data_IF_276332819062
#
_entry.id   IF_276332819062
#
_cell.length_a   1.000
_cell.length_b   1.000
_cell.length_c   1.000
_cell.angle_alpha   90.00
_cell.angle_beta   90.00
_cell.angle_gamma   90.00
#
_symmetry.space_group_name_H-M   'P 1'
#
loop_
_entity.id
_entity.type
_entity.pdbx_description
1 polymer ?
#
# COMPACT_ATOMS: atom_id res chain seq x y z
N UNK A 1 -25.96 25.69 -0.65
CA UNK A 1 -25.53 24.49 -0.19
C UNK A 1 -23.82 25.05 -0.77
N UNK A 2 -22.78 24.86 0.42
CA UNK A 2 -21.52 25.33 0.29
C UNK A 2 -20.69 24.09 -1.38
N UNK A 3 -19.95 24.82 -1.88
CA UNK A 3 -19.30 24.40 -2.76
C UNK A 3 -18.53 22.87 -2.62
N UNK A 4 -17.27 23.20 -1.04
CA UNK A 4 -16.77 21.73 -0.92
C UNK A 4 -18.26 20.43 -0.67
N UNK A 5 -19.24 21.05 -0.01
CA UNK A 5 -20.09 19.83 0.27
C UNK A 5 -20.53 19.55 -1.06
N UNK A 6 -21.20 20.08 -1.99
CA UNK A 6 -21.52 19.80 -2.95
C UNK A 6 -20.00 18.45 -3.99
N UNK A 7 -18.94 19.49 -3.57
CA UNK A 7 -17.65 18.60 -4.28
C UNK A 7 -17.66 16.91 -3.77
N UNK A 8 -18.07 16.96 -2.33
CA UNK A 8 -17.92 15.58 -1.84
C UNK A 8 -19.36 14.44 -2.25
N UNK A 9 -20.49 14.99 -2.40
CA UNK A 9 -21.52 14.31 -2.58
C UNK A 9 -22.12 13.78 -3.97
N UNK A 10 -21.90 14.41 -4.87
CA UNK A 10 -22.76 14.87 -5.89
C UNK A 10 -22.54 13.85 -7.09
N UNK A 11 -21.13 12.73 -7.43
CA UNK A 11 -20.91 11.90 -7.98
C UNK A 11 -19.38 11.36 -7.48
N UNK A 12 -19.25 10.07 -8.17
CA UNK A 12 -18.03 9.33 -8.41
C UNK A 12 -17.05 10.25 -9.21
N UNK A 13 -15.83 10.85 -9.02
CA UNK A 13 -14.77 11.91 -9.75
C UNK A 13 -13.94 11.27 -10.02
N UNK A 14 -13.03 11.41 -11.05
CA UNK A 14 -11.70 10.85 -11.61
C UNK A 14 -11.93 9.09 -11.52
N UNK A 15 -12.82 8.13 -11.71
CA UNK A 15 -13.16 7.04 -11.77
C UNK A 15 -12.02 6.46 -12.96
N UNK A 16 -11.39 6.67 -13.86
CA UNK A 16 -10.20 6.36 -14.78
C UNK A 16 -9.32 6.29 -13.96
N UNK A 17 -9.22 7.61 -13.39
CA UNK A 17 -7.20 7.53 -12.74
C UNK A 17 -7.64 6.78 -11.77
N UNK A 18 -8.19 6.70 -10.79
CA UNK A 18 -8.60 5.91 -9.64
C UNK A 18 -8.48 4.12 -9.60
N UNK A 19 -9.20 3.89 -11.11
CA UNK A 19 -8.74 2.80 -11.81
C UNK A 19 -7.46 2.54 -12.03
N UNK A 20 -6.17 3.13 -12.95
CA UNK A 20 -5.19 2.99 -13.01
C UNK A 20 -4.53 3.06 -11.99
N UNK A 21 -4.85 4.09 -11.13
CA UNK A 21 -3.94 4.33 -9.61
C UNK A 21 -4.22 2.46 -9.01
N UNK A 22 -5.16 2.15 -8.79
CA UNK A 22 -5.57 0.46 -7.96
C UNK A 22 -4.81 -0.30 -8.89
N UNK A 23 -4.97 -0.25 -10.42
CA UNK A 23 -3.92 -1.25 -11.22
C UNK A 23 -2.71 -1.41 -11.45
N UNK A 24 -1.77 -0.08 -10.85
CA UNK A 24 -0.76 -0.21 -10.53
C UNK A 24 -0.46 -0.02 -9.31
N UNK A 25 -1.34 -0.10 -7.98
CA UNK A 25 -1.00 -0.32 -7.08
C UNK A 25 -0.53 -1.91 -6.57
N UNK A 26 -1.36 -2.85 -7.66
CA UNK A 26 -1.97 -3.91 -7.65
C UNK A 26 -0.49 -4.85 -8.17
N UNK A 27 0.07 -4.23 -9.58
CA UNK A 27 1.00 -4.14 -10.43
C UNK A 27 2.56 -4.35 -9.21
N UNK A 28 2.20 -3.01 -8.47
CA UNK A 28 3.51 -2.78 -6.89
C UNK A 28 3.36 -4.16 -6.36
N UNK A 29 1.80 -4.49 -5.75
CA UNK A 29 2.06 -5.70 -4.96
C UNK A 29 2.35 -7.17 -4.99
N UNK A 30 1.91 -7.04 -6.63
CA UNK A 30 2.88 -8.50 -7.19
C UNK A 30 4.11 -8.48 -7.23
N UNK A 31 5.10 -7.09 -7.96
CA UNK A 31 6.46 -7.34 -7.80
C UNK A 31 7.01 -7.30 -6.17
N UNK A 32 6.33 -6.47 -4.89
CA UNK A 32 6.80 -6.93 -3.69
C UNK A 32 7.03 -8.68 -3.30
N UNK A 33 5.71 -8.95 -3.85
CA UNK A 33 5.14 -10.14 -3.37
C UNK A 33 6.42 -11.24 -4.00
N UNK A 34 6.79 -11.37 -5.30
CA UNK A 34 8.04 -11.40 -6.28
C UNK A 34 9.59 -11.36 -5.59
N UNK A 35 9.75 -9.76 -4.91
CA UNK A 35 10.83 -9.75 -4.08
C UNK A 35 10.70 -10.05 -2.39
N UNK A 36 9.69 -10.59 -2.13
CA UNK A 36 9.14 -11.05 -0.88
C UNK A 36 9.75 -12.80 -1.28
N UNK A 37 9.45 -13.60 -1.87
CA UNK A 37 9.73 -15.08 -2.61
C UNK A 37 11.18 -14.84 -3.01
N UNK A 38 11.82 -13.95 -3.60
CA UNK A 38 13.37 -14.19 -3.96
C UNK A 38 14.25 -14.17 -2.96
N UNK A 39 13.50 -13.07 -1.90
CA UNK A 39 14.30 -12.56 -0.84
C UNK A 39 14.03 -13.49 0.87
N UNK A 40 13.32 -14.56 0.04
CA UNK A 40 12.35 -15.62 1.71
C UNK A 40 13.21 -15.84 2.49
N UNK A 41 14.64 -16.35 2.54
CA UNK A 41 15.27 -17.12 3.99
C UNK A 41 15.48 -15.65 4.64
N UNK A 42 15.97 -14.44 3.92
CA UNK A 42 16.70 -13.55 5.11
C UNK A 42 15.05 -12.36 5.41
N UNK A 43 14.06 -12.67 5.11
CA UNK A 43 12.95 -11.50 6.02
C UNK A 43 12.40 -12.63 6.36
N UNK A 44 12.21 -13.94 6.39
CA UNK A 44 10.70 -14.72 6.79
C UNK A 44 11.86 -16.26 7.40
N UNK A 45 12.80 -16.29 6.88
CA UNK A 45 13.72 -17.57 7.32
C UNK A 45 13.94 -17.54 9.34
N UNK A 46 14.59 -18.21 9.67
CA UNK A 46 14.76 -18.90 10.59
C UNK A 46 15.64 -18.07 11.64
N UNK A 47 16.35 -17.57 11.05
CA UNK A 47 17.52 -16.27 11.41
C UNK A 47 17.03 -14.97 10.88
N UNK A 48 15.88 -14.46 10.48
CA UNK A 48 15.09 -13.31 10.34
C UNK A 48 15.01 -12.21 11.25
N UNK A 49 15.66 -11.03 11.34
CA UNK A 49 15.67 -10.08 12.50
C UNK A 49 14.05 -9.57 12.74
N UNK A 50 13.80 -9.90 14.09
CA UNK A 50 12.66 -9.38 14.18
C UNK A 50 12.26 -8.43 15.83
N UNK A 51 11.69 -7.28 15.65
CA UNK A 51 11.77 -6.94 17.26
C UNK A 51 10.97 -7.66 18.21
N UNK A 52 11.57 -7.84 19.25
CA UNK A 52 10.28 -8.49 20.07
C UNK A 52 9.88 -7.64 20.45
N UNK A 53 8.18 -7.10 20.19
CA UNK A 53 7.07 -6.34 21.52
C UNK A 53 7.08 -7.43 22.51
N UNK A 54 7.20 -6.52 23.58
CA UNK A 54 7.11 -7.82 24.75
C UNK A 54 5.74 -7.15 25.78
N UNK A 55 4.95 -5.76 25.05
CA UNK A 55 3.88 -5.72 25.61
C UNK A 55 2.52 -6.62 25.09
N UNK A 56 1.21 -6.48 26.19
CA UNK A 56 0.26 -7.68 25.95
C UNK A 56 -0.40 -6.88 24.61
N UNK A 57 -0.50 -7.63 23.64
CA UNK A 57 -1.07 -7.40 21.85
C UNK A 57 -2.83 -7.22 22.08
N UNK A 58 -3.65 -5.83 22.37
CA UNK A 58 -5.06 -5.88 22.26
C UNK A 58 -5.72 -6.73 21.47
N UNK A 59 -6.71 -7.11 21.63
CA UNK A 59 -7.36 -8.77 21.01
C UNK A 59 -7.45 -8.02 19.54
N UNK A 60 -7.81 -6.74 18.94
CA UNK A 60 -8.02 -6.20 17.51
C UNK A 60 -6.72 -5.94 17.02
N UNK A 61 -5.73 -5.63 18.22
CA UNK A 61 -4.31 -6.03 17.10
C UNK A 61 -3.79 -7.55 16.81
N UNK A 62 -4.43 -8.11 17.13
CA UNK A 62 -3.45 -10.03 17.49
C UNK A 62 -3.89 -10.10 15.70
N UNK A 63 -4.99 -9.52 15.37
CA UNK A 63 -5.62 -10.19 13.85
C UNK A 63 -4.21 -9.41 12.89
N UNK A 64 -3.81 -8.23 12.71
CA UNK A 64 -2.39 -8.01 12.48
C UNK A 64 -1.06 -8.54 12.61
N UNK A 65 -0.91 -8.77 13.99
CA UNK A 65 0.32 -9.49 14.67
C UNK A 65 0.07 -11.11 14.14
N UNK A 66 -0.99 -12.24 13.45
CA UNK A 66 -1.10 -13.12 13.86
C UNK A 66 0.48 -14.07 12.93
N UNK A 67 1.31 -13.92 12.18
CA UNK A 67 2.26 -13.84 11.39
C UNK A 67 3.38 -14.23 12.35
N UNK A 68 3.31 -12.72 12.93
CA UNK A 68 4.74 -12.44 13.84
C UNK A 68 4.43 -13.33 15.10
N UNK A 69 3.23 -13.47 15.84
CA UNK A 69 2.55 -14.62 17.16
C UNK A 69 3.37 -15.78 16.70
N UNK A 70 2.94 -16.00 15.39
CA UNK A 70 3.03 -17.35 15.19
C UNK A 70 4.47 -17.98 14.65
N UNK A 71 5.29 -17.10 14.21
CA UNK A 71 7.06 -17.18 13.78
C UNK A 71 7.42 -18.47 12.83
N UNK A 72 6.06 -19.07 12.25
CA UNK A 72 5.94 -20.01 11.48
C UNK A 72 6.80 -19.38 10.03
N UNK A 73 7.67 -19.99 9.26
CA UNK A 73 7.89 -19.26 7.91
C UNK A 73 6.85 -19.76 7.38
N UNK A 74 6.70 -21.48 6.90
CA UNK A 74 5.66 -22.40 5.87
C UNK A 74 4.03 -21.21 6.14
N UNK A 75 3.83 -20.35 7.13
CA UNK A 75 2.91 -19.50 7.15
C UNK A 75 2.54 -18.16 6.64
N UNK A 76 4.06 -17.53 6.79
CA UNK A 76 4.22 -16.54 5.85
C UNK A 76 4.77 -16.81 4.45
N UNK A 77 4.59 -18.03 4.06
CA UNK A 77 4.97 -18.19 2.61
C UNK A 77 3.58 -18.48 2.15
N UNK A 78 2.46 -19.02 2.70
CA UNK A 78 1.09 -19.85 2.51
C UNK A 78 0.49 -17.88 2.62
N UNK A 79 0.78 -16.82 3.62
CA UNK A 79 0.44 -15.57 3.11
C UNK A 79 0.41 -14.56 1.80
N UNK A 80 2.17 -15.00 1.57
CA UNK A 80 2.43 -14.42 0.22
C UNK A 80 1.70 -14.42 -0.82
N UNK A 81 1.99 -16.18 -1.01
CA UNK A 81 1.26 -16.77 -2.17
C UNK A 81 -0.28 -16.45 -2.13
N UNK A 82 -0.72 -16.41 -1.13
CA UNK A 82 -2.40 -15.46 -1.01
C UNK A 82 -2.29 -14.22 -1.35
N UNK A 83 -1.83 -13.61 -1.16
CA UNK A 83 -1.26 -11.89 -1.29
C UNK A 83 -1.43 -11.34 -3.34
N UNK A 84 -0.55 -13.04 -3.74
CA UNK A 84 0.08 -12.45 -5.05
C UNK A 84 -1.50 -13.01 -5.71
N UNK A 85 -2.05 -14.21 -5.16
CA UNK A 85 -3.17 -14.90 -6.28
C UNK A 85 -4.24 -13.30 -6.39
N UNK A 86 -4.68 -13.30 -5.05
CA UNK A 86 -5.71 -11.92 -4.86
C UNK A 86 -5.49 -10.56 -5.66
N UNK A 87 -4.10 -10.73 -5.58
CA UNK A 87 -3.81 -9.13 -6.35
C UNK A 87 -3.69 -9.56 -7.92
N UNK A 88 -3.49 -10.37 -8.31
CA UNK A 88 -3.48 -11.19 -10.10
C UNK A 88 -4.75 -11.33 -10.27
N UNK A 89 -5.73 -11.88 -9.60
CA UNK A 89 -7.07 -11.87 -9.59
C UNK A 89 -7.76 -10.13 -9.73
N UNK A 90 -7.65 -10.09 -8.75
CA UNK A 90 -7.74 -8.02 -8.89
C UNK A 90 -7.46 -7.44 -9.60
N UNK A 91 -6.38 -7.81 -10.59
CA UNK A 91 -5.64 -6.60 -11.58
C UNK A 91 -6.42 -7.24 -12.93
N UNK A 92 -7.32 -8.90 -12.82
CA UNK A 92 -7.95 -9.35 -14.32
C UNK A 92 -9.13 -8.54 -14.26
N UNK A 93 -9.67 -8.79 -12.69
CA UNK A 93 -11.41 -8.36 -12.27
C UNK A 93 -11.44 -7.32 -12.85
N UNK A 94 -12.54 -6.99 -13.65
CA UNK A 94 -13.69 -5.83 -13.85
C UNK A 94 -14.36 -5.17 -12.78
N UNK A 95 -14.96 -6.15 -11.97
CA UNK A 95 -15.62 -6.25 -10.77
C UNK A 95 -14.59 -5.56 -9.16
N UNK A 96 -14.93 -4.79 -8.45
CA UNK A 96 -14.12 -4.73 -7.53
C UNK A 96 -15.55 -5.44 -6.17
N UNK A 97 -14.68 -5.67 -5.24
CA UNK A 97 -15.41 -6.39 -4.28
C UNK A 97 -14.34 -5.70 -3.39
N UNK A 98 -15.08 -4.69 -2.20
CA UNK A 98 -14.34 -3.94 -1.34
C UNK A 98 -14.10 -4.95 0.02
N UNK A 99 -14.39 -6.12 -0.05
CA UNK A 99 -14.05 -7.35 0.71
C UNK A 99 -12.40 -7.62 0.66
N UNK A 100 -12.51 -7.85 -0.92
CA UNK A 100 -11.44 -8.53 -1.21
C UNK A 100 -10.10 -7.54 -1.12
N UNK A 101 -10.20 -6.42 -1.58
CA UNK A 101 -9.24 -5.21 -0.99
C UNK A 101 -9.10 -5.21 0.08
N UNK A 102 -9.78 -5.43 1.08
CA UNK A 102 -9.32 -5.15 2.61
C UNK A 102 -8.76 -6.88 2.91
N UNK A 103 -8.71 -7.62 2.52
CA UNK A 103 -8.46 -8.81 2.40
C UNK A 103 -6.70 -8.62 2.28
N UNK A 104 -6.71 -8.44 0.95
CA UNK A 104 -5.15 -8.02 0.50
C UNK A 104 -4.37 -7.00 1.71
N UNK A 105 -4.95 -6.04 2.09
CA UNK A 105 -5.06 -4.83 2.71
C UNK A 105 -4.72 -5.53 3.96
N UNK A 106 -5.22 -6.70 4.99
CA UNK A 106 -4.94 -7.34 6.29
C UNK A 106 -3.66 -8.17 5.90
N UNK A 107 -3.79 -9.01 4.98
CA UNK A 107 -2.78 -9.61 4.57
C UNK A 107 -1.19 -8.90 4.28
N UNK A 108 -0.92 -7.91 3.57
CA UNK A 108 0.07 -7.24 3.55
C UNK A 108 0.46 -6.44 4.84
N UNK A 109 -0.54 -6.08 5.67
CA UNK A 109 -0.05 -5.42 6.75
C UNK A 109 0.07 -6.74 7.61
N UNK A 110 -0.10 -7.50 8.07
CA UNK A 110 0.54 -9.00 8.63
C UNK A 110 2.11 -9.29 8.00
N UNK A 111 2.13 -9.22 6.56
CA UNK A 111 3.69 -9.40 6.31
C UNK A 111 4.75 -7.82 6.80
N UNK A 112 4.29 -6.72 6.35
CA UNK A 112 4.62 -5.47 6.54
C UNK A 112 5.25 -5.61 8.54
N UNK A 113 4.64 -6.00 9.36
CA UNK A 113 5.16 -5.62 10.49
C UNK A 113 5.84 -6.88 11.02
N UNK A 114 5.49 -8.22 10.21
CA UNK A 114 6.98 -9.18 10.55
C UNK A 114 8.38 -8.74 10.09
N UNK A 115 8.47 -8.07 9.16
CA UNK A 115 9.41 -7.58 8.44
C UNK A 115 9.79 -6.08 9.38
N UNK A 116 8.86 -5.72 9.79
CA UNK A 116 8.86 -4.24 10.31
C UNK A 116 10.60 -3.38 10.47
N UNK A 117 11.35 -4.51 11.15
CA UNK A 117 12.88 -3.86 11.39
C UNK A 117 13.60 -3.74 10.52
N UNK A 118 13.02 -4.20 8.89
CA UNK A 118 14.00 -4.18 7.62
C UNK A 118 13.44 -3.09 6.58
N UNK A 119 12.06 -2.56 7.16
CA UNK A 119 11.10 -1.71 6.23
C UNK A 119 11.86 -0.75 6.43
N UNK A 120 11.55 0.11 5.42
CA UNK A 120 11.67 1.95 5.00
C UNK A 120 10.43 2.40 5.58
N UNK A 121 10.29 3.99 5.55
CA UNK A 121 9.15 4.18 5.88
C UNK A 121 8.01 4.13 4.02
N UNK A 122 8.77 3.76 3.20
CA UNK A 122 7.81 3.64 2.08
C UNK A 122 7.11 2.31 2.44
N UNK A 123 7.44 1.12 3.32
CA UNK A 123 6.03 0.50 4.03
C UNK A 123 4.91 0.46 4.28
N UNK A 124 5.39 1.73 5.19
CA UNK A 124 3.90 2.06 6.17
C UNK A 124 3.30 2.93 5.04
N UNK A 125 3.37 3.83 4.12
CA UNK A 125 2.87 4.36 2.97
C UNK A 125 1.99 3.14 2.28
N UNK A 126 3.20 2.27 2.03
CA UNK A 126 2.39 1.27 0.99
C UNK A 126 1.23 0.46 1.95
N UNK A 127 0.80 0.20 2.81
CA UNK A 127 -0.45 -0.25 3.97
C UNK A 127 -1.59 0.88 3.71
N UNK A 128 -1.21 1.93 4.14
CA UNK A 128 -2.19 3.23 3.86
C UNK A 128 -2.65 3.28 2.49
N UNK A 129 -2.05 2.89 1.08
CA UNK A 129 -2.48 3.15 0.43
C UNK A 129 -3.21 2.09 0.01
N UNK A 130 -2.91 0.97 0.44
CA UNK A 130 -3.70 -0.26 0.68
C UNK A 130 -5.09 -0.20 0.79
N UNK A 131 -4.90 0.14 2.07
CA UNK A 131 -6.18 0.78 2.75
C UNK A 131 -7.65 1.69 2.22
N UNK A 132 -6.46 2.55 1.85
CA UNK A 132 -7.27 3.84 0.97
C UNK A 132 -8.17 2.81 -0.44
N UNK A 133 -7.34 2.46 -0.89
CA UNK A 133 -7.88 1.10 -2.46
C UNK A 133 -9.07 0.60 -2.04
N UNK A 134 -9.44 0.52 -1.20
CA UNK A 134 -10.49 -0.67 -0.71
C UNK A 134 -11.83 0.37 -1.46
N UNK A 135 -11.69 1.63 -1.45
CA UNK A 135 -12.49 2.27 -1.61
C UNK A 135 -12.97 3.23 -2.32
N UNK A 136 -11.66 3.11 -4.03
CA UNK A 136 -11.37 3.81 -4.77
C UNK A 136 -12.06 3.13 -5.83
N UNK A 137 -12.96 2.10 -5.99
CA UNK A 137 -14.15 1.51 -7.46
C UNK A 137 -15.33 1.64 -6.89
N UNK A 138 -16.02 2.02 -7.73
CA UNK A 138 -17.38 2.28 -8.09
C UNK A 138 -17.78 0.65 -8.09
N UNK A 139 -19.02 0.41 -7.19
CA UNK A 139 -20.03 -1.05 -7.23
C UNK A 139 -20.87 -0.91 -8.59
N UNK A 140 -21.20 -1.54 -9.21
CA UNK A 140 -22.05 -1.73 -10.57
C UNK A 140 -23.38 -1.42 -10.08
N UNK A 141 -23.74 -1.64 -8.63
CA UNK A 141 -25.39 -1.85 -8.25
C UNK A 141 -25.36 -0.46 -7.13
N UNK A 142 -25.88 0.34 -8.34
CA UNK A 142 -26.50 1.64 -7.72
C UNK A 142 -27.32 1.48 -7.53
N UNK A 143 -28.04 1.65 -6.93
CA UNK A 143 -29.29 2.23 -6.01
C UNK A 143 -29.74 3.25 -5.44
N UNK A 144 -30.86 3.96 -5.40
CA UNK A 144 -30.89 5.63 -5.25
C UNK A 144 -30.82 5.56 -3.35
N UNK A 145 -30.17 4.30 -3.07
CA UNK A 145 -30.02 4.20 -1.28
C UNK A 145 -29.03 5.50 -0.36
N UNK A 146 -29.31 5.85 0.63
CA UNK A 146 -28.13 6.45 1.48
C UNK A 146 -26.99 5.47 1.76
N UNK A 147 -27.08 4.01 1.56
CA UNK A 147 -25.91 3.28 1.40
C UNK A 147 -24.67 4.22 0.06
N UNK A 148 -25.58 4.35 -1.22
CA UNK A 148 -24.93 4.47 -2.00
C UNK A 148 -24.11 5.91 -2.12
N UNK A 149 -24.47 7.04 -1.52
CA UNK A 149 -24.21 8.32 -0.85
C UNK A 149 -23.64 7.94 -0.05
N UNK A 150 -22.75 7.13 1.56
CA UNK A 150 -22.27 6.91 1.74
C UNK A 150 -20.94 6.56 0.80
N UNK A 151 -20.91 5.39 0.31
CA UNK A 151 -20.15 4.93 -0.59
C UNK A 151 -19.38 6.47 -1.57
N UNK A 152 -20.36 6.88 -2.29
CA UNK A 152 -19.58 8.02 -3.03
C UNK A 152 -18.90 8.97 -2.31
N UNK A 153 -19.54 9.49 -1.08
CA UNK A 153 -18.28 10.38 0.08
C UNK A 153 -17.00 9.12 0.38
N UNK A 154 -17.30 8.39 1.07
CA UNK A 154 -15.93 7.03 1.04
C UNK A 154 -14.95 7.22 -0.02
N UNK A 155 -15.81 6.81 -1.41
CA UNK A 155 -14.70 7.02 -2.63
C UNK A 155 -14.18 8.84 -2.57
N UNK A 156 -14.87 9.50 -2.63
CA UNK A 156 -14.33 10.99 -2.79
C UNK A 156 -13.10 11.28 -2.11
N UNK A 157 -13.59 10.99 -0.48
CA UNK A 157 -12.48 11.21 0.69
C UNK A 157 -11.26 10.15 0.69
N UNK A 158 -11.74 9.11 0.13
CA UNK A 158 -10.23 8.36 -0.10
C UNK A 158 -9.35 8.69 -1.43
N UNK A 159 -10.22 9.30 -2.49
CA UNK A 159 -9.49 9.78 -3.23
C UNK A 159 -8.16 11.38 -3.01
N UNK A 160 -9.35 12.03 -1.92
CA UNK A 160 -8.78 13.05 -1.67
C UNK A 160 -7.31 12.57 -1.07
N UNK A 161 -7.56 11.74 0.24
CA UNK A 161 -6.42 11.52 0.96
C UNK A 161 -5.51 10.55 0.46
N UNK A 162 -5.61 10.47 -0.71
CA UNK A 162 -4.40 9.58 -1.30
C UNK A 162 -3.33 10.73 -1.97
N UNK A 163 -4.30 11.66 -3.27
CA UNK A 163 -3.79 12.82 -3.34
C UNK A 163 -2.90 13.61 -2.39
N UNK A 164 -3.78 13.67 -1.66
CA UNK A 164 -2.67 14.70 -0.12
C UNK A 164 -1.45 13.93 0.38
N UNK A 165 -1.67 12.40 0.38
CA UNK A 165 -0.62 11.57 0.86
C UNK A 165 0.61 11.69 -0.22
N UNK A 166 0.12 11.67 -1.64
CA UNK A 166 1.18 11.58 -2.63
C UNK A 166 1.81 12.87 -2.56
N UNK A 167 1.13 14.13 -2.55
CA UNK A 167 1.81 15.57 -2.59
C UNK A 167 2.76 15.85 -1.36
N UNK A 168 2.33 15.26 0.01
CA UNK A 168 3.05 15.25 1.16
C UNK A 168 4.25 14.49 0.94
N UNK A 169 4.57 13.58 0.40
CA UNK A 169 5.75 12.52 0.17
C UNK A 169 6.47 13.01 -0.81
N UNK A 170 5.69 13.94 -2.06
CA UNK A 170 6.71 13.94 -2.95
C UNK A 170 7.30 16.03 -2.28
N UNK A 171 6.78 16.36 -1.63
CA UNK A 171 6.83 17.40 -1.03
C UNK A 171 8.31 17.58 -0.01
N UNK A 172 8.24 16.45 0.57
CA UNK A 172 9.10 15.98 2.01
C UNK A 172 10.28 15.46 1.01
N UNK A 173 10.00 14.61 -0.20
CA UNK A 173 11.53 14.03 -0.83
C UNK A 173 11.98 15.63 -1.66
N UNK A 174 11.03 16.61 -2.01
CA UNK A 174 11.96 17.29 -2.86
C UNK A 174 12.89 18.43 -1.87
N UNK A 175 12.00 18.87 -0.89
CA UNK A 175 13.14 19.26 0.44
C UNK A 175 13.78 18.80 0.67
N UNK A 176 14.01 17.36 0.78
CA UNK A 176 14.78 16.56 1.04
C UNK A 176 16.08 16.75 0.41
N UNK A 177 16.00 16.66 -0.88
CA UNK A 177 16.91 16.56 -2.35
C UNK A 177 17.19 18.41 -2.44
N UNK A 178 16.27 19.29 -1.80
CA UNK A 178 16.87 20.77 -1.70
C UNK A 178 17.75 21.14 -0.65
N UNK A 179 17.76 20.33 0.59
CA UNK A 179 18.51 20.62 1.49
C UNK A 179 19.75 19.44 1.15
N UNK A 180 20.11 18.74 0.61
CA UNK A 180 21.38 18.43 0.11
C UNK A 180 22.11 18.83 -0.59
N UNK A 181 23.03 18.97 -0.73
CA UNK A 181 24.68 19.60 -1.00
C UNK A 181 25.16 18.89 -2.41
N UNK A 182 24.80 17.41 -1.80
CA UNK A 182 25.22 16.50 -3.61
C UNK A 182 24.26 16.75 -4.94
N UNK A 183 22.81 16.75 -4.29
CA UNK A 183 22.07 16.54 -4.94
C UNK A 183 21.71 18.10 -5.93
N UNK A 184 22.34 19.36 -5.00
CA UNK A 184 22.52 20.47 -5.92
C UNK A 184 23.98 21.04 -6.73
N UNK A 185 24.59 20.09 -6.54
CA UNK A 185 25.88 19.44 -6.73
C UNK A 185 25.93 18.65 -7.89
N UNK A 186 24.64 17.88 -8.62
CA UNK A 186 23.86 16.92 -9.54
C UNK A 186 25.33 15.86 -9.34
N UNK A 187 26.26 15.73 -8.20
CA UNK A 187 27.40 14.54 -7.92
C UNK A 187 25.86 12.86 -8.07
N UNK A 188 25.11 13.57 -7.20
CA UNK A 188 24.08 12.15 -7.17
C UNK A 188 23.43 11.67 -8.65
N UNK A 189 23.22 12.93 -9.56
CA UNK A 189 22.48 12.33 -10.21
C UNK A 189 23.74 11.71 -11.73
N UNK A 190 24.53 12.43 -11.46
CA UNK A 190 25.69 11.70 -11.82
C UNK A 190 26.16 10.19 -11.55
N UNK A 191 26.14 10.15 -10.49
CA UNK A 191 26.41 8.70 -9.48
C UNK A 191 25.27 7.48 -9.86
N UNK A 192 24.01 8.03 -10.28
CA UNK A 192 22.60 6.97 -10.19
C UNK A 192 22.53 6.96 -11.66
N UNK A 193 22.92 8.10 -12.46
CA UNK A 193 22.74 7.38 -14.01
C UNK A 193 24.11 6.74 -14.07
N UNK A 194 24.87 6.69 -13.93
CA UNK A 194 26.55 5.80 -14.13
C UNK A 194 26.31 4.04 -13.15
N UNK A 195 25.43 4.38 -12.68
CA UNK A 195 25.13 3.03 -11.77
C UNK A 195 23.89 2.41 -12.41
N UNK A 196 23.66 2.28 -13.40
CA UNK A 196 22.55 1.58 -14.21
C UNK A 196 22.55 0.06 -14.34
N UNK A 197 22.90 -0.41 -13.32
CA UNK A 197 22.65 -1.90 -13.47
C UNK A 197 22.44 -1.86 -11.52
N UNK A 198 21.16 -2.33 -11.18
CA UNK A 198 20.30 -2.85 -10.00
C UNK A 198 20.28 -1.96 -8.90
N UNK A 199 19.41 -1.66 -8.34
CA UNK A 199 18.81 -1.32 -6.70
C UNK A 199 18.38 0.55 -6.76
N UNK A 200 17.93 0.95 -7.47
CA UNK A 200 17.20 2.45 -6.64
C UNK A 200 15.45 2.60 -7.08
N UNK A 201 14.49 1.73 -6.95
CA UNK A 201 13.48 2.44 -6.78
C UNK A 201 12.71 2.13 -5.52
N UNK A 202 12.54 3.13 -4.64
CA UNK A 202 11.85 3.12 -3.65
C UNK A 202 12.52 3.40 -2.38
N UNK A 203 12.36 4.88 -1.69
CA UNK A 203 13.36 4.85 -0.88
C UNK A 203 14.88 5.63 -0.79
N UNK A 204 14.72 6.91 -1.58
CA UNK A 204 15.45 8.02 -1.13
C UNK A 204 14.33 9.01 -1.85
#
# INVERSE_FOLDING_TARGET
MNKAIAYIFNDYRKQKNARLFKNLLYGFIIVKCVLWLLNFDILFGQHAFSLVYNEPIGFFKQFAFLIYLSKNSTLACGFICTVLLLSLYSLFDKRSYVLTDLIIYLLVLNLDIRIYTTTTAGESILVNLCFLSAWLRKDFNTGSGVYDKIKIVLHNVSYLALILQVCILYGFSALAKWYDADWLNGEVVYLTSKSAVLFTFICD
#
